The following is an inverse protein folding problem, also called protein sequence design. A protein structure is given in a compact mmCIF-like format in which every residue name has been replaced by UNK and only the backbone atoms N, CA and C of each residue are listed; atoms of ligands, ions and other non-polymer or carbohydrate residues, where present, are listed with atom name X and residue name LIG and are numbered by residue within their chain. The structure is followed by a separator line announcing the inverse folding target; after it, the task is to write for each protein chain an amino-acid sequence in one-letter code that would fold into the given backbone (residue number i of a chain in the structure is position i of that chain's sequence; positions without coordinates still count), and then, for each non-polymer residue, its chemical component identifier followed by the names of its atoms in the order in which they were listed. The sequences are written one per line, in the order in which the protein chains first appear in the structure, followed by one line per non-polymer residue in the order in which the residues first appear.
data_IF_132851162922
#
_entry.id   IF_132851162922
#
_cell.length_a   1.000
_cell.length_b   1.000
_cell.length_c   1.000
_cell.angle_alpha   90.00
_cell.angle_beta   90.00
_cell.angle_gamma   90.00
#
_symmetry.space_group_name_H-M   'P 1'
#
loop_
_entity.id
_entity.type
_entity.pdbx_description
1 polymer ?
#
# COMPACT_ATOMS: atom_id res chain seq x y z
N UNK A 1 -18.24 -2.33 -13.39
CA UNK A 1 -17.45 -2.54 -12.18
C UNK A 1 -18.19 -1.54 -11.07
N UNK A 2 -17.94 -1.99 -9.89
CA UNK A 2 -18.36 -1.31 -8.88
C UNK A 2 -17.24 0.29 -8.88
N UNK A 3 -17.18 1.49 -8.93
CA UNK A 3 -17.02 2.34 -8.31
C UNK A 3 -17.80 3.48 -7.48
N UNK A 4 -16.93 3.94 -7.02
CA UNK A 4 -17.68 5.06 -5.92
C UNK A 4 -16.97 6.36 -6.18
N UNK A 5 -17.56 7.51 -5.91
CA UNK A 5 -16.81 8.69 -6.10
C UNK A 5 -16.54 9.25 -4.33
N UNK A 6 -15.14 9.92 -4.63
CA UNK A 6 -14.58 10.68 -3.49
C UNK A 6 -14.16 12.27 -3.72
N UNK A 7 -15.14 13.29 -3.12
CA UNK A 7 -14.52 14.79 -3.47
C UNK A 7 -14.42 14.59 -5.08
N UNK A 8 -15.55 13.97 -6.11
CA UNK A 8 -15.71 14.67 -7.55
C UNK A 8 -15.07 13.30 -8.23
N UNK A 9 -14.04 12.41 -7.68
CA UNK A 9 -13.05 11.78 -8.01
C UNK A 9 -13.60 10.10 -8.19
N UNK A 10 -13.71 9.85 -9.31
CA UNK A 10 -14.11 8.00 -9.42
C UNK A 10 -12.84 7.31 -9.35
N UNK A 11 -13.03 6.11 -8.14
CA UNK A 11 -12.30 5.06 -7.87
C UNK A 11 -13.24 3.95 -8.26
N UNK A 12 -12.30 2.75 -9.03
CA UNK A 12 -12.71 1.47 -9.07
C UNK A 12 -12.16 0.76 -7.88
N UNK A 13 -12.99 -0.43 -7.34
CA UNK A 13 -13.00 -1.31 -6.74
C UNK A 13 -13.41 -2.35 -7.24
N UNK A 14 -12.55 -3.74 -6.52
CA UNK A 14 -13.16 -5.17 -6.36
C UNK A 14 -14.00 -5.52 -5.02
N UNK A 15 -14.96 -5.66 -4.91
CA UNK A 15 -15.22 -6.35 -3.20
C UNK A 15 -15.89 -8.08 -3.44
N UNK A 16 -14.74 -8.19 -3.11
CA UNK A 16 -15.08 -10.46 -2.64
C UNK A 16 -15.32 -11.01 -1.49
N UNK A 17 -16.52 -10.86 -1.31
CA UNK A 17 -16.91 -11.63 0.03
C UNK A 17 -16.59 -13.29 -0.15
N UNK A 18 -16.76 -13.87 1.18
CA UNK A 18 -15.55 -15.07 1.17
C UNK A 18 -17.29 -16.25 0.85
N UNK A 19 -16.89 -17.14 0.20
CA UNK A 19 -17.77 -18.25 0.14
C UNK A 19 -18.86 -18.57 1.24
N UNK A 20 -18.18 -18.38 2.40
CA UNK A 20 -18.77 -19.02 3.64
C UNK A 20 -18.70 -16.97 4.59
N UNK A 21 -18.96 -17.71 5.78
CA UNK A 21 -19.19 -16.26 6.86
C UNK A 21 -18.12 -15.30 6.54
N UNK A 22 -17.86 -14.03 6.87
CA UNK A 22 -16.90 -13.08 6.46
C UNK A 22 -16.72 -13.03 8.06
N UNK A 23 -15.49 -13.51 8.36
CA UNK A 23 -14.90 -13.45 9.62
C UNK A 23 -14.28 -11.89 9.76
N UNK A 24 -13.90 -11.15 9.02
CA UNK A 24 -13.07 -10.06 8.93
C UNK A 24 -13.08 -8.98 7.43
N UNK A 25 -12.84 -8.06 7.08
CA UNK A 25 -12.94 -7.17 5.80
C UNK A 25 -11.38 -6.49 5.87
N UNK A 26 -10.67 -7.03 4.91
CA UNK A 26 -9.57 -6.09 4.26
C UNK A 26 -9.69 -5.34 3.15
N UNK A 27 -9.03 -4.97 3.37
CA UNK A 27 -9.15 -3.17 2.01
C UNK A 27 -7.40 -3.37 1.75
N UNK A 28 -7.20 -3.56 0.39
CA UNK A 28 -5.57 -4.09 -0.23
C UNK A 28 -5.31 -2.53 -0.94
N UNK A 29 -4.77 -1.59 -0.69
CA UNK A 29 -3.94 -0.86 -1.47
C UNK A 29 -2.52 -0.88 -2.23
N UNK A 30 -2.44 -1.12 -3.51
CA UNK A 30 -1.44 -1.57 -4.69
C UNK A 30 -0.43 -0.53 -4.44
N UNK A 31 0.96 -0.88 -5.01
CA UNK A 31 2.24 -0.09 -5.48
C UNK A 31 1.89 0.68 -6.23
N UNK A 32 3.16 1.80 -6.52
CA UNK A 32 3.10 2.71 -7.95
C UNK A 32 3.25 2.55 -9.50
N UNK A 33 2.41 2.37 -10.52
CA UNK A 33 2.37 1.85 -11.67
C UNK A 33 1.66 0.74 -11.65
N UNK A 34 1.03 0.02 -10.62
CA UNK A 34 -0.16 -0.83 -10.71
C UNK A 34 -1.26 -0.94 -10.54
N UNK A 35 -2.11 -1.74 -10.03
CA UNK A 35 -3.75 -1.62 -10.08
C UNK A 35 -3.74 -3.14 -9.35
N UNK A 36 -5.29 -3.03 -8.51
CA UNK A 36 -5.65 -4.18 -7.76
C UNK A 36 -5.48 -5.41 -8.73
N UNK A 37 -5.68 -5.79 -9.52
CA UNK A 37 -5.21 -7.00 -10.50
C UNK A 37 -3.82 -7.77 -10.59
N UNK A 38 -3.16 -6.79 -10.55
CA UNK A 38 -1.82 -6.52 -10.42
C UNK A 38 -0.90 -6.88 -9.50
N UNK A 39 -1.25 -6.45 -7.88
CA UNK A 39 -0.51 -5.82 -7.00
C UNK A 39 -1.30 -7.36 -6.22
N UNK A 40 -2.56 -7.42 -6.24
CA UNK A 40 -3.24 -8.12 -5.25
C UNK A 40 -4.11 -9.93 -6.28
N UNK A 41 -4.69 -9.47 -7.03
CA UNK A 41 -5.30 -10.92 -7.81
C UNK A 41 -3.91 -11.38 -7.96
N UNK A 42 -3.22 -11.20 -9.47
CA UNK A 42 -2.12 -11.97 -9.63
C UNK A 42 -1.04 -12.49 -8.59
N UNK A 43 -0.65 -11.93 -7.91
CA UNK A 43 -0.08 -12.09 -6.33
C UNK A 43 -0.23 -13.40 -5.32
N UNK A 44 -1.43 -13.78 -5.82
CA UNK A 44 -2.49 -14.51 -5.42
C UNK A 44 -3.50 -14.38 -3.80
N UNK A 45 -2.99 -13.10 -3.06
CA UNK A 45 -3.80 -12.91 -1.96
C UNK A 45 -5.39 -12.65 -2.11
N UNK A 46 -6.16 -12.52 -3.36
CA UNK A 46 -7.38 -12.40 -3.10
C UNK A 46 -8.15 -13.99 -2.70
N UNK A 47 -7.37 -15.23 -3.53
CA UNK A 47 -7.19 -16.89 -3.11
C UNK A 47 -6.63 -17.06 -1.57
N UNK A 48 -5.88 -15.89 -1.17
CA UNK A 48 -5.52 -15.87 0.31
C UNK A 48 -6.24 -16.11 1.38
N UNK A 49 -6.70 -14.92 1.20
CA UNK A 49 -7.96 -14.19 2.14
C UNK A 49 -9.21 -14.74 2.01
N UNK A 50 -9.90 -14.90 0.98
CA UNK A 50 -10.92 -16.18 0.56
C UNK A 50 -10.98 -17.52 1.81
N UNK A 51 -9.67 -17.85 1.43
CA UNK A 51 -9.65 -19.66 2.08
C UNK A 51 -9.35 -18.83 3.52
N UNK A 52 -9.23 -17.87 4.05
CA UNK A 52 -9.33 -17.74 5.46
C UNK A 52 -10.76 -16.66 6.01
N UNK A 53 -11.66 -16.86 5.66
CA UNK A 53 -12.92 -16.08 5.48
C UNK A 53 -12.89 -14.76 5.57
N UNK A 54 -11.98 -14.10 4.85
CA UNK A 54 -11.89 -12.34 4.97
C UNK A 54 -12.84 -12.05 3.86
N UNK A 55 -13.38 -10.87 3.97
CA UNK A 55 -13.72 -10.11 2.64
C UNK A 55 -12.61 -9.14 2.10
N UNK A 56 -12.54 -9.58 0.98
CA UNK A 56 -11.06 -8.99 0.12
C UNK A 56 -12.10 -7.65 -0.93
N UNK A 57 -11.45 -6.10 -0.35
CA UNK A 57 -11.71 -5.10 -1.17
C UNK A 57 -10.55 -4.64 -1.43
N UNK A 58 -10.46 -4.38 -2.74
CA UNK A 58 -9.18 -3.60 -3.20
C UNK A 58 -9.28 -2.91 -4.37
N UNK A 59 -9.22 -1.84 -4.13
CA UNK A 59 -9.21 -0.33 -5.10
C UNK A 59 -8.11 -0.21 -6.03
N UNK A 60 -8.39 0.66 -6.66
CA UNK A 60 -7.41 1.13 -7.62
C UNK A 60 -7.25 2.34 -7.10
N UNK A 61 -5.93 2.95 -6.71
CA UNK A 61 -5.72 4.14 -6.67
C UNK A 61 -6.11 5.23 -7.45
N UNK A 62 -6.36 6.23 -7.54
CA UNK A 62 -6.54 7.54 -8.26
C UNK A 62 -5.56 7.57 -9.18
N UNK A 63 -5.47 7.69 -10.18
CA UNK A 63 -4.15 7.84 -11.43
C UNK A 63 -4.35 6.67 -11.63
N UNK A 64 -4.73 5.51 -11.60
CA UNK A 64 -4.14 3.83 -11.76
C UNK A 64 -5.48 3.24 -11.93
N UNK A 65 -4.31 2.08 -13.02
CA UNK A 65 -6.06 0.87 -13.02
C UNK A 65 -7.35 1.75 -13.58
N UNK A 66 -8.24 1.31 -13.54
CA UNK A 66 -9.47 1.85 -13.79
C UNK A 66 -10.14 2.94 -13.22
N UNK A 67 -9.49 3.50 -12.07
CA UNK A 67 -9.76 4.52 -11.48
C UNK A 67 -9.49 5.76 -12.22
N UNK A 68 -10.43 7.36 -12.24
CA UNK A 68 -9.95 8.43 -12.84
C UNK A 68 -8.41 8.88 -12.86
N UNK A 69 -8.10 9.12 -14.06
CA UNK A 69 -6.76 9.53 -14.21
C UNK A 69 -6.76 11.22 -14.05
N UNK A 70 -6.06 11.62 -13.16
CA UNK A 70 -5.81 13.31 -12.87
C UNK A 70 -4.27 13.29 -13.17
N UNK A 71 -4.30 14.42 -13.94
CA UNK A 71 -3.28 15.19 -14.45
C UNK A 71 -2.20 16.38 -13.87
N UNK A 72 -3.11 16.81 -12.69
CA UNK A 72 -2.50 17.73 -11.83
C UNK A 72 -2.00 16.79 -10.45
N UNK A 73 -0.42 17.46 -10.17
CA UNK A 73 -0.05 16.87 -9.41
C UNK A 73 -0.76 17.47 -7.93
N UNK A 74 -1.72 18.72 -7.28
CA UNK A 74 -2.73 18.68 -6.54
C UNK A 74 -3.44 17.88 -6.25
N UNK A 75 -4.07 17.14 -7.13
CA UNK A 75 -4.93 16.12 -7.17
C UNK A 75 -4.15 14.60 -5.99
N UNK A 76 -3.14 14.49 -5.87
CA UNK A 76 -2.40 13.59 -5.25
C UNK A 76 -1.88 13.79 -3.88
N UNK A 77 -2.12 14.65 -3.18
CA UNK A 77 -1.83 14.84 -1.89
C UNK A 77 -2.20 13.72 -1.01
N UNK A 78 -1.33 13.69 -0.24
CA UNK A 78 -1.20 12.34 0.75
C UNK A 78 -2.84 11.96 1.60
N UNK A 79 -3.05 13.68 2.12
CA UNK A 79 -4.76 13.30 2.47
C UNK A 79 -6.09 13.05 1.86
N UNK A 80 -5.80 13.93 0.09
CA UNK A 80 -6.49 13.19 -0.83
C UNK A 80 -6.67 11.50 -1.06
N UNK A 81 -5.65 11.18 -1.00
CA UNK A 81 -5.46 9.15 -1.52
C UNK A 81 -5.88 8.78 0.11
N UNK A 82 -5.37 9.54 1.57
CA UNK A 82 -5.99 8.15 2.34
C UNK A 82 -7.23 8.44 2.79
N UNK A 83 -8.17 9.93 2.14
CA UNK A 83 -9.44 9.93 2.42
C UNK A 83 -10.35 9.24 0.84
N UNK A 84 -9.69 9.16 0.35
CA UNK A 84 -10.06 7.52 -0.96
C UNK A 84 -10.82 6.67 0.41
N UNK A 85 -9.66 5.97 0.87
CA UNK A 85 -10.18 4.60 1.57
C UNK A 85 -10.93 5.07 2.42
N UNK A 86 -10.77 6.26 3.16
CA UNK A 86 -11.93 6.48 4.12
C UNK A 86 -13.35 6.82 3.43
N UNK A 87 -13.53 7.11 2.40
CA UNK A 87 -14.95 7.16 1.62
C UNK A 87 -15.22 5.65 0.76
N UNK A 88 -14.46 4.92 0.74
CA UNK A 88 -14.59 3.47 0.27
C UNK A 88 -15.35 2.41 1.97
N UNK A 89 -14.62 2.96 2.99
CA UNK A 89 -14.97 2.34 4.34
C UNK A 89 -16.91 2.52 3.90
N UNK A 90 -16.56 3.76 3.69
CA UNK A 90 -18.27 4.71 4.02
C UNK A 90 -19.23 4.15 3.33
N UNK A 91 -18.37 4.48 1.75
CA UNK A 91 -19.53 3.54 0.88
C UNK A 91 -20.06 2.35 1.29
N UNK A 92 -19.11 1.52 1.62
CA UNK A 92 -19.30 0.11 1.89
C UNK A 92 -19.95 -0.07 3.25
N UNK A 93 -20.20 0.76 3.73
CA UNK A 93 -21.01 1.16 5.50
C UNK A 93 -20.43 0.08 6.38
N UNK A 94 -18.97 0.35 5.89
CA UNK A 94 -17.97 -0.82 6.74
C UNK A 94 -17.80 0.36 8.34
N UNK A 95 -17.72 -0.67 9.70
CA UNK A 95 -17.56 0.00 10.70
C UNK A 95 -15.92 0.49 10.80
N UNK A 96 -15.17 -1.02 10.68
CA UNK A 96 -14.03 -0.64 11.33
C UNK A 96 -13.44 -2.26 10.31
N UNK A 97 -11.91 -2.19 10.00
CA UNK A 97 -11.29 -2.96 8.48
C UNK A 97 -9.79 -3.26 8.94
N UNK A 98 -9.11 -3.93 8.47
CA UNK A 98 -8.21 -4.49 8.72
C UNK A 98 -7.75 -3.73 7.54
N UNK A 99 -6.17 -3.26 6.87
CA UNK A 99 -5.67 -2.65 6.30
C UNK A 99 -4.39 -2.70 5.87
N UNK A 100 -4.04 -3.24 4.47
CA UNK A 100 -2.50 -3.40 3.90
C UNK A 100 -2.67 -2.82 2.72
N UNK A 101 -1.54 -1.95 2.86
CA UNK A 101 -0.68 -1.36 1.93
C UNK A 101 0.35 -1.61 1.52
N UNK A 102 0.83 -1.58 0.20
CA UNK A 102 1.88 -2.10 0.01
C UNK A 102 3.12 -1.15 -1.01
N UNK A 103 4.30 -0.91 -0.44
CA UNK A 103 5.12 0.41 -1.18
C UNK A 103 4.05 1.58 -1.16
N UNK A 104 3.85 2.19 -2.34
CA UNK A 104 3.19 3.49 -2.10
C UNK A 104 2.02 3.60 -1.96
N UNK A 105 0.84 2.20 -1.84
CA UNK A 105 0.09 1.86 -1.11
C UNK A 105 0.38 2.08 0.73
N UNK A 106 1.55 1.52 0.73
CA UNK A 106 1.43 1.45 2.23
C UNK A 106 1.73 3.36 2.67
N UNK A 107 2.23 4.42 2.08
CA UNK A 107 1.98 5.16 2.58
C UNK A 107 0.34 5.76 2.41
N UNK A 108 -0.12 5.43 1.31
CA UNK A 108 -1.61 5.88 1.47
C UNK A 108 -2.18 5.18 2.57
N UNK A 109 -2.37 3.58 2.84
CA UNK A 109 -2.56 2.84 3.98
C UNK A 109 -2.59 4.23 5.60
N UNK A 110 -0.96 4.28 5.57
CA UNK A 110 -0.52 4.98 6.91
C UNK A 110 -1.35 6.18 6.96
N UNK A 111 -1.58 7.13 5.53
CA UNK A 111 -2.70 8.65 5.58
C UNK A 111 -3.72 8.33 6.04
N UNK A 112 -4.66 7.47 5.54
CA UNK A 112 -5.84 6.86 6.02
C UNK A 112 -6.12 6.10 7.60
N UNK A 113 -5.16 5.89 8.32
CA UNK A 113 -5.22 5.74 9.78
C UNK A 113 -4.66 6.69 10.65
N UNK A 114 -3.42 7.57 9.98
CA UNK A 114 -3.48 9.13 10.51
C UNK A 114 -5.10 9.91 10.45
N UNK A 115 -5.63 9.51 9.51
CA UNK A 115 -6.79 10.79 9.57
C UNK A 115 -7.83 9.66 10.13
N UNK A 116 -8.37 8.83 10.28
CA UNK A 116 -9.18 7.91 11.30
C UNK A 116 -8.97 6.85 11.82
N UNK A 117 -8.07 7.11 12.28
CA UNK A 117 -7.54 5.57 13.22
C UNK A 117 -8.37 4.99 13.73
N UNK A 118 -9.86 5.42 14.66
CA UNK A 118 -11.25 4.41 15.02
C UNK A 118 -11.46 3.31 13.73
N UNK A 119 -10.92 3.69 12.34
CA UNK A 119 -11.39 3.14 11.69
C UNK A 119 -10.86 2.07 11.01
N UNK A 120 -9.28 1.89 11.13
CA UNK A 120 -8.35 0.62 11.15
C UNK A 120 -8.62 -0.23 12.41
N UNK A 121 -8.90 -1.87 12.12
CA UNK A 121 -8.33 -2.35 12.99
C UNK A 121 -7.12 -3.06 13.18
N UNK A 122 -6.41 -3.36 12.04
CA UNK A 122 -5.10 -3.71 12.14
C UNK A 122 -4.35 -2.90 11.22
N UNK A 123 -3.30 -2.49 11.05
CA UNK A 123 -2.65 -1.75 9.65
C UNK A 123 -1.11 -2.38 9.40
N UNK A 124 -0.87 -3.20 7.96
CA UNK A 124 -0.18 -3.75 7.48
C UNK A 124 0.45 -2.61 6.21
N UNK A 125 1.60 -2.51 6.43
CA UNK A 125 2.57 -1.85 5.96
C UNK A 125 3.36 -2.62 5.26
N UNK A 126 3.55 -3.23 4.36
CA UNK A 126 4.24 -4.08 3.27
C UNK A 126 5.20 -2.88 1.94
N UNK A 127 6.49 -3.49 1.79
CA UNK A 127 7.35 -3.12 0.95
C UNK A 127 7.87 -1.20 1.50
N UNK A 128 7.71 -1.15 2.57
CA UNK A 128 8.34 -0.11 3.53
C UNK A 128 9.00 -0.63 4.36
N UNK A 129 10.27 0.16 5.00
CA UNK A 129 10.83 0.13 6.10
C UNK A 129 11.26 2.13 6.76
N UNK A 130 12.24 1.54 7.50
CA UNK A 130 12.99 2.92 8.11
C UNK A 130 13.15 4.06 7.27
N UNK A 131 13.65 3.62 5.91
CA UNK A 131 14.14 5.13 5.02
C UNK A 131 12.47 5.60 4.19
N UNK A 132 11.23 4.77 4.94
CA UNK A 132 9.87 6.09 5.11
C UNK A 132 10.11 7.26 5.88
N UNK A 133 10.99 7.28 6.96
CA UNK A 133 10.96 7.97 7.87
C UNK A 133 12.48 8.89 7.03
N UNK A 134 12.80 8.95 6.65
CA UNK A 134 14.14 9.98 6.04
C UNK A 134 13.81 11.15 5.42
N UNK A 135 13.83 11.88 5.40
CA UNK A 135 13.72 13.25 4.72
C UNK A 135 13.32 12.93 3.50
N UNK A 136 12.40 13.52 2.99
CA UNK A 136 12.89 13.65 0.86
C UNK A 136 14.04 14.44 0.99
N UNK A 137 14.87 14.37 0.07
CA UNK A 137 16.23 15.04 -0.36
C UNK A 137 15.85 16.15 -2.26
N UNK A 138 15.36 17.32 -1.40
CA UNK A 138 15.18 18.12 -2.53
C UNK A 138 16.03 17.68 -3.84
N UNK A 139 15.48 17.50 -4.87
CA UNK A 139 16.07 17.08 -6.70
C UNK A 139 16.68 15.42 -6.15
N UNK A 140 15.76 14.62 -5.44
CA UNK A 140 16.23 13.32 -5.34
C UNK A 140 15.35 12.63 -6.58
N UNK A 141 15.18 11.22 -6.69
CA UNK A 141 15.03 10.70 -7.82
C UNK A 141 13.92 10.40 -8.00
N UNK A 142 12.74 11.29 -7.58
CA UNK A 142 11.37 11.61 -7.97
C UNK A 142 11.10 12.61 -8.95
N UNK A 143 11.58 13.32 -9.22
CA UNK A 143 12.38 14.32 -10.29
C UNK A 143 12.19 13.40 -11.68
N UNK A 144 13.33 12.48 -11.15
CA UNK A 144 13.87 11.74 -12.05
C UNK A 144 12.74 10.39 -12.71
N UNK A 145 11.60 10.21 -12.04
CA UNK A 145 10.57 9.76 -11.85
C UNK A 145 9.62 9.82 -12.65
N UNK A 146 9.69 10.90 -12.89
CA UNK A 146 8.25 11.81 -13.23
C UNK A 146 8.49 11.78 -14.95
N UNK A 147 10.39 12.29 -14.70
CA UNK A 147 10.95 12.14 -16.66
C UNK A 147 10.79 10.75 -16.72
N UNK A 148 11.13 10.28 -15.98
CA UNK A 148 11.27 8.67 -16.75
C UNK A 148 9.75 8.16 -17.38
N UNK A 149 8.74 8.55 -16.73
CA UNK A 149 7.24 8.14 -17.14
C UNK A 149 6.91 8.56 -18.12
N UNK A 150 7.36 10.07 -18.95
CA UNK A 150 7.17 11.34 -19.69
C UNK A 150 8.11 11.24 -20.74
N UNK A 151 8.85 9.97 -20.54
CA UNK A 151 9.89 9.69 -21.75
C UNK A 151 10.03 9.50 -22.57
N UNK A 152 9.18 9.94 -23.97
CA UNK A 152 9.34 9.48 -25.65
C UNK A 152 9.93 7.74 -25.39
N UNK A 153 10.87 7.45 -25.24
CA UNK A 153 11.43 6.38 -25.35
C UNK A 153 12.03 5.58 -24.19
N UNK A 154 11.74 4.42 -23.57
CA UNK A 154 11.70 3.76 -22.25
C UNK A 154 13.50 3.89 -22.79
N UNK A 155 14.60 3.35 -23.64
CA UNK A 155 15.38 3.11 -23.60
C UNK A 155 16.73 4.02 -23.57
N UNK A 156 16.34 5.39 -23.41
CA UNK A 156 16.69 6.55 -23.01
C UNK A 156 17.20 6.90 -21.71
N UNK A 157 16.30 5.78 -20.97
CA UNK A 157 16.28 6.12 -19.39
C UNK A 157 17.47 5.69 -19.21
N UNK A 158 18.23 6.14 -18.73
CA UNK A 158 19.70 5.66 -18.01
C UNK A 158 19.55 4.66 -16.69
N UNK A 159 18.78 4.63 -15.91
CA UNK A 159 18.44 4.59 -14.75
C UNK A 159 18.22 2.80 -14.83
N UNK A 160 18.45 2.09 -14.31
CA UNK A 160 17.66 0.56 -14.39
C UNK A 160 16.62 0.67 -13.92
N UNK A 161 16.33 0.78 -12.55
CA UNK A 161 14.74 0.71 -11.15
C UNK A 161 13.70 1.79 -12.53
N UNK A 162 14.22 2.93 -12.91
CA UNK A 162 13.36 3.90 -13.17
C UNK A 162 12.99 3.26 -14.39
N UNK A 163 14.14 2.88 -15.08
CA UNK A 163 13.49 2.38 -16.83
C UNK A 163 12.27 0.89 -16.20
N UNK A 164 12.78 -0.01 -15.59
CA UNK A 164 11.43 -0.95 -14.99
C UNK A 164 10.43 -0.55 -14.41
N UNK A 165 10.21 0.43 -13.52
CA UNK A 165 8.69 1.07 -13.49
C UNK A 165 8.10 1.54 -14.89
N UNK A 166 9.19 2.08 -15.85
CA UNK A 166 8.50 2.71 -16.84
C UNK A 166 7.75 1.52 -17.41
N UNK A 167 8.59 0.27 -17.93
CA UNK A 167 8.37 -0.85 -18.80
C UNK A 167 7.13 -1.19 -17.84
N UNK A 168 7.41 -1.34 -16.82
CA UNK A 168 6.07 -2.27 -15.81
C UNK A 168 4.67 -1.43 -16.29
N UNK A 169 4.68 0.21 -16.03
CA UNK A 169 3.84 0.59 -16.48
C UNK A 169 2.97 0.96 -18.06
N UNK A 170 4.12 0.49 -19.11
CA UNK A 170 3.87 0.61 -20.18
C UNK A 170 3.18 -0.98 -19.84
N UNK A 171 3.54 -2.17 -19.79
CA UNK A 171 2.90 -3.67 -20.13
C UNK A 171 1.50 -3.12 -18.92
N UNK A 172 1.63 -2.85 -18.06
CA UNK A 172 -0.38 -2.31 -17.52
C UNK A 172 -1.01 -1.60 -18.35
N UNK A 173 -0.59 -0.76 -19.31
CA UNK A 173 -1.31 -0.03 -19.85
C UNK A 173 -1.59 1.51 -19.13
N UNK A 174 -1.08 2.20 -18.42
CA UNK A 174 -0.90 2.90 -17.09
C UNK A 174 -0.82 3.90 -17.93
N UNK A 175 -1.92 5.48 -17.22
CA UNK A 175 -1.47 6.51 -17.72
C UNK A 175 -0.31 7.32 -17.39
N UNK A 176 0.76 7.51 -17.86
CA UNK A 176 1.64 7.86 -17.61
C UNK A 176 1.98 8.92 -16.92
N UNK A 177 1.20 9.99 -17.73
CA UNK A 177 0.74 11.43 -17.25
C UNK A 177 0.21 11.70 -16.16
N UNK A 178 -0.96 11.00 -15.47
CA UNK A 178 -1.18 10.45 -13.85
C UNK A 178 -0.49 10.15 -13.20
N UNK A 179 0.75 8.86 -13.89
CA UNK A 179 1.52 8.45 -12.54
C UNK A 179 3.15 9.92 -12.87
N UNK A 180 3.25 10.77 -13.71
CA UNK A 180 3.79 11.34 -13.48
C UNK A 180 3.32 12.73 -12.50
N UNK A 181 2.28 13.01 -12.67
CA UNK A 181 1.48 13.55 -11.96
C UNK A 181 1.60 13.51 -10.41
N UNK A 182 1.31 12.21 -10.14
CA UNK A 182 1.58 11.42 -8.54
C UNK A 182 2.44 11.72 -7.61
N UNK A 183 4.07 11.31 -8.92
CA UNK A 183 5.14 11.52 -8.07
C UNK A 183 5.54 12.93 -8.10
N UNK A 184 4.75 13.90 -8.55
CA UNK A 184 5.53 15.48 -8.41
C UNK A 184 4.66 16.16 -7.69
N UNK A 185 3.45 14.93 -6.59
CA UNK A 185 2.53 15.75 -5.51
C UNK A 185 3.61 16.14 -4.38
N UNK A 186 3.09 17.41 -3.98
CA UNK A 186 3.86 17.94 -2.79
C UNK A 186 3.01 17.47 -1.81
N UNK A 187 3.98 16.19 -0.49
CA UNK A 187 3.46 16.06 0.76
C UNK A 187 4.46 16.92 1.91
N UNK A 188 3.82 16.99 2.72
CA UNK A 188 5.01 17.29 3.94
C UNK A 188 5.43 16.26 4.26
N UNK A 189 6.47 16.40 5.28
CA UNK A 189 7.45 15.52 6.18
C UNK A 189 6.17 13.89 6.67
N UNK A 190 6.41 13.01 7.16
CA UNK A 190 5.44 11.89 7.92
C UNK A 190 5.81 12.47 9.53
N UNK A 191 4.43 12.66 9.80
CA UNK A 191 4.24 13.32 11.50
C UNK A 191 4.95 11.87 12.30
N UNK A 192 5.61 11.97 12.37
CA UNK A 192 6.41 10.40 13.71
C UNK A 192 5.47 10.55 14.76
N UNK A 193 5.28 11.86 15.49
CA UNK A 193 4.69 11.61 16.66
C UNK A 193 2.94 11.40 16.82
N UNK A 194 2.45 11.91 15.92
CA UNK A 194 1.38 11.23 15.11
C UNK A 194 1.55 9.76 14.76
N UNK A 195 1.86 9.07 14.45
CA UNK A 195 2.39 7.56 14.20
C UNK A 195 2.46 6.88 15.42
N UNK A 196 2.99 7.66 16.73
CA UNK A 196 3.04 7.54 18.28
C UNK A 196 2.08 7.25 18.81
N UNK A 197 1.33 7.61 18.32
CA UNK A 197 -0.42 7.78 18.70
C UNK A 197 -1.46 6.86 18.01
N UNK A 198 -0.95 6.11 17.47
CA UNK A 198 -1.69 4.98 16.69
C UNK A 198 -1.79 3.96 17.44
N UNK A 199 -3.01 3.58 18.15
CA UNK A 199 -3.10 2.25 19.01
C UNK A 199 -3.53 1.16 18.26
N UNK A 200 -4.04 0.98 16.99
CA UNK A 200 -3.94 0.12 16.12
C UNK A 200 -2.90 -0.96 16.63
N UNK A 201 -2.59 -2.29 16.43
CA UNK A 201 -1.95 -3.07 15.92
C UNK A 201 -0.93 -3.09 14.24
N UNK A 202 -0.01 -2.75 14.08
CA UNK A 202 1.26 -2.47 12.82
C UNK A 202 1.80 -3.78 12.71
N UNK A 203 1.66 -4.03 11.62
CA UNK A 203 3.01 -4.76 10.80
C UNK A 203 3.62 -4.21 9.50
N UNK A 204 4.96 -4.10 9.82
CA UNK A 204 5.58 -3.92 8.50
C UNK A 204 6.31 -5.02 8.19
N UNK A 205 6.31 -5.32 7.01
CA UNK A 205 7.05 -6.15 6.35
C UNK A 205 7.63 -5.67 4.89
N UNK A 206 8.97 -6.28 4.63
CA UNK A 206 9.75 -5.66 3.34
C UNK A 206 10.68 -6.88 3.24
N UNK A 207 11.26 -7.19 2.04
CA UNK A 207 12.11 -8.07 1.30
C UNK A 207 13.41 -7.73 1.98
N UNK A 208 14.17 -8.67 2.27
CA UNK A 208 15.25 -8.49 2.74
C UNK A 208 16.20 -7.89 1.82
N UNK A 209 16.12 -7.78 0.76
CA UNK A 209 16.82 -7.37 -0.86
C UNK A 209 16.22 -5.98 -0.83
N UNK A 210 15.49 -5.78 -0.38
CA UNK A 210 14.66 -4.52 -0.44
C UNK A 210 15.31 -3.08 -0.21
N UNK A 211 16.25 -2.71 -0.85
CA UNK A 211 17.40 -1.48 -0.13
C UNK A 211 16.22 -0.25 -0.32
N UNK A 212 15.15 -0.06 -1.00
CA UNK A 212 14.17 1.19 -0.76
C UNK A 212 13.73 1.18 0.35
N UNK A 213 13.59 0.08 0.76
CA UNK A 213 12.65 0.29 2.17
C UNK A 213 13.76 0.30 3.66
N UNK A 214 14.35 -0.59 3.39
CA UNK A 214 15.15 -0.51 4.56
C UNK A 214 15.14 -1.55 5.83
N UNK A 215 15.01 -1.41 6.78
CA UNK A 215 15.00 -2.32 8.20
C UNK A 215 13.13 -2.14 8.24
N UNK A 216 12.24 -2.76 8.02
CA UNK A 216 11.01 -2.96 8.66
C UNK A 216 10.91 -2.36 10.15
N UNK A 217 12.02 -3.46 10.88
CA UNK A 217 11.87 -3.12 12.22
C UNK A 217 11.72 -1.54 12.65
N UNK A 218 12.84 -0.95 12.11
CA UNK A 218 12.65 0.16 11.87
C UNK A 218 12.07 1.22 12.23
N UNK A 219 11.11 0.76 10.94
CA UNK A 219 9.49 1.75 11.06
C UNK A 219 8.87 1.05 11.91
N UNK A 220 8.91 0.05 12.10
CA UNK A 220 7.99 -0.26 13.45
C UNK A 220 7.90 -0.23 14.98
N UNK A 221 9.06 0.38 15.25
CA UNK A 221 9.59 1.63 16.26
C UNK A 221 8.59 2.88 16.48
N UNK A 222 8.23 3.09 15.27
CA UNK A 222 7.25 4.52 15.44
C UNK A 222 6.31 4.21 15.91
N UNK A 223 5.93 2.53 15.89
CA UNK A 223 4.16 2.49 16.26
C UNK A 223 4.15 2.12 17.93
N UNK A 224 3.32 2.30 19.23
CA UNK A 224 3.47 1.24 19.94
C UNK A 224 2.86 -0.03 19.96
N UNK A 225 1.72 -0.23 18.97
CA UNK A 225 1.93 -1.52 18.82
C UNK A 225 2.92 -2.26 17.50
N UNK A 226 3.91 -1.61 17.34
CA UNK A 226 4.40 -2.05 15.93
C UNK A 226 5.20 -2.99 15.51
N UNK A 227 5.44 -3.88 14.73
CA UNK A 227 5.91 -5.25 14.22
C UNK A 227 6.73 -5.33 13.05
N UNK A 228 8.21 -5.58 13.39
CA UNK A 228 8.71 -5.66 11.71
C UNK A 228 9.11 -6.99 11.65
N UNK A 229 9.00 -7.71 10.05
CA UNK A 229 9.06 -8.42 9.62
C UNK A 229 10.25 -8.25 8.06
N UNK A 230 11.31 -9.05 8.38
CA UNK A 230 11.81 -9.36 7.17
C UNK A 230 11.83 -10.63 6.10
N UNK A 231 11.64 -10.60 5.22
CA UNK A 231 11.00 -11.49 4.17
C UNK A 231 12.36 -11.94 3.81
N UNK A 232 13.35 -12.68 3.55
CA UNK A 232 14.94 -13.40 3.09
C UNK A 232 14.55 -13.77 1.76
N UNK A 233 15.71 -13.19 1.26
CA UNK A 233 16.07 -13.54 0.25
C UNK A 233 15.20 -12.88 -1.10
N UNK A 234 14.10 -12.11 -0.30
CA UNK A 234 13.04 -10.79 -1.38
C UNK A 234 13.57 -9.53 -1.89
N UNK A 235 13.78 -9.18 -2.12
CA UNK A 235 13.36 -7.95 -3.08
C UNK A 235 12.45 -7.31 -3.11
N UNK A 236 11.85 -5.58 -3.47
CA UNK A 236 10.65 -5.20 -3.47
C UNK A 236 9.50 -6.31 -4.48
N UNK A 237 9.49 -6.70 -5.20
CA UNK A 237 8.55 -7.05 -5.83
C UNK A 237 8.63 -8.35 -5.91
N UNK A 238 9.42 -9.38 -5.26
CA UNK A 238 9.12 -10.46 -4.63
C UNK A 238 8.60 -10.93 -3.74
N UNK A 239 8.60 -9.76 -3.17
CA UNK A 239 8.49 -10.09 -1.48
C UNK A 239 6.58 -10.17 -1.44
N UNK A 240 6.45 -9.32 -1.98
CA UNK A 240 4.65 -9.09 -2.27
C UNK A 240 3.70 -10.41 -2.64
N UNK A 241 4.10 -11.50 -3.51
CA UNK A 241 3.51 -12.81 -3.85
C UNK A 241 3.98 -13.87 -2.86
N UNK A 242 5.17 -13.46 -1.61
CA UNK A 242 5.76 -14.48 -1.06
C UNK A 242 5.11 -15.04 -0.28
N UNK A 243 5.65 -16.55 0.45
CA UNK A 243 4.71 -17.24 1.06
C UNK A 243 4.76 -16.59 2.23
N UNK A 244 6.37 -16.55 2.83
CA UNK A 244 6.28 -15.98 4.38
C UNK A 244 5.68 -14.23 4.23
N UNK A 245 5.83 -13.70 3.55
CA UNK A 245 4.62 -12.04 4.00
C UNK A 245 3.09 -12.77 4.09
N UNK A 246 2.74 -13.36 2.96
CA UNK A 246 1.29 -13.88 3.73
C UNK A 246 1.29 -14.49 4.88
N UNK A 247 1.95 -15.66 5.24
CA UNK A 247 2.10 -16.46 6.81
C UNK A 247 2.50 -15.23 7.98
N UNK A 248 3.23 -14.20 7.90
CA UNK A 248 3.63 -13.27 8.87
C UNK A 248 1.99 -12.47 8.85
N UNK A 249 1.61 -12.06 7.52
CA UNK A 249 0.13 -11.57 7.56
C UNK A 249 -1.01 -12.31 8.32
N UNK A 250 -1.21 -12.90 8.17
CA UNK A 250 -1.95 -13.70 9.04
C UNK A 250 -2.04 -14.41 10.44
N UNK A 251 -0.52 -14.56 10.57
CA UNK A 251 0.00 -14.69 12.05
C UNK A 251 0.07 -13.75 13.13
N UNK A 252 -0.10 -12.67 12.23
CA UNK A 252 -0.48 -11.06 12.64
C UNK A 252 -2.37 -11.11 13.27
N UNK A 253 -2.53 -11.42 12.08
CA UNK A 253 -3.91 -10.76 12.31
C UNK A 253 -4.61 -11.87 12.87
N UNK A 254 -4.33 -12.96 13.19
CA UNK A 254 -4.35 -13.61 14.46
C UNK A 254 -4.13 -13.38 15.65
N UNK A 255 -3.03 -12.71 16.17
CA UNK A 255 -2.74 -12.54 17.74
C UNK A 255 -1.04 -13.44 17.38
N UNK A 256 -0.89 -14.19 16.45
CA UNK A 256 0.39 -15.34 17.09
C UNK A 256 1.49 -14.46 17.28
N UNK A 257 2.05 -13.46 16.76
CA UNK A 257 3.26 -12.26 16.58
C UNK A 257 3.33 -11.58 18.08
N UNK A 258 2.07 -11.69 18.66
CA UNK A 258 2.61 -10.98 19.70
C UNK A 258 2.85 -11.34 21.39
N UNK A 259 2.44 -13.11 21.37
CA UNK A 259 3.38 -13.90 21.81
C UNK A 259 2.91 -15.48 21.06
N UNK A 260 4.10 -16.16 20.26
CA UNK A 260 4.06 -17.10 19.81
C UNK A 260 3.89 -18.09 20.67
N UNK A 261 4.13 -18.33 22.11
CA UNK A 261 4.28 -19.30 23.44
C UNK A 261 2.95 -19.48 23.91
N UNK A 262 2.19 -18.04 24.15
CA UNK A 262 0.95 -17.62 24.92
C UNK A 262 1.72 -18.22 26.10
N UNK A 263 0.65 -17.62 27.34
CA UNK A 263 0.94 -18.04 29.17
C UNK A 263 -0.34 -19.23 28.85
N UNK A 264 0.44 -20.15 28.16
CA UNK A 264 -0.34 -21.76 27.93
C UNK A 264 0.65 -22.88 29.08
N UNK A 265 0.92 -22.50 30.23
CA UNK A 265 1.68 -23.12 31.36
C UNK A 265 1.10 -22.21 33.16
#
# INVERSE_FOLDING_TARGET
MPSFLNAGVEIAFDDLPPAGETLRTMILVHGFASNRKEGWRRTGWYAALERRGTRCVALDQRGHGESQKLHDPESYGREALGSDIIALINHLNLERVDLFGYSMGARTALAAALGAPERIANLILGGVGERLLEPRVEGAPLDTMSQAMLADDPASISHPMLRSFRQFADEQGEDRRALAAFVQAKNPPLDVEAMGQLEMPVLVVAGQRDDGAGDPDGLARAFPHGRGITVVGCDHFSAIPHALTKAATFDFLDGMLDDPFGDRF
#
